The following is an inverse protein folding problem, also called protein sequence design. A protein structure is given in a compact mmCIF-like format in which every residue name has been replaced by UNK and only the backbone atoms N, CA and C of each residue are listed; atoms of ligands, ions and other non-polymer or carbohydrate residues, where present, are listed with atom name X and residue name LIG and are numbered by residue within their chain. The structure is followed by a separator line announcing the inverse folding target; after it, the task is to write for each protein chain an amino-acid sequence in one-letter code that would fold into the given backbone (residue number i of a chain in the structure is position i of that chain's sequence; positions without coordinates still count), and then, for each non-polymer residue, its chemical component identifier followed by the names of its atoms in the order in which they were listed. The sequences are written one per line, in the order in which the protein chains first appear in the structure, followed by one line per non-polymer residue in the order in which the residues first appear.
data_IF_784774249710
#
_entry.id   IF_784774249710
#
_cell.length_a   1.000
_cell.length_b   1.000
_cell.length_c   1.000
_cell.angle_alpha   90.00
_cell.angle_beta   90.00
_cell.angle_gamma   90.00
#
_symmetry.space_group_name_H-M   'P 1'
#
loop_
_entity.id
_entity.type
_entity.pdbx_description
1 polymer ?
#
# COMPACT_ATOMS: atom_id res chain seq x y z
N UNK A 1 -19.59 4.20 -6.30
CA UNK A 1 -18.14 3.99 -6.77
C UNK A 1 -17.79 2.87 -5.52
N UNK A 2 -17.54 1.94 -6.33
CA UNK A 2 -16.78 0.99 -5.67
C UNK A 2 -15.16 1.04 -5.89
N UNK A 3 -14.66 0.80 -4.87
CA UNK A 3 -13.01 0.88 -4.57
C UNK A 3 -12.47 -0.24 -4.05
N UNK A 4 -11.33 -0.93 -5.02
CA UNK A 4 -10.52 -1.88 -3.99
C UNK A 4 -9.26 -1.37 -3.50
N UNK A 5 -8.35 -1.21 -2.53
CA UNK A 5 -7.58 -0.59 -2.33
C UNK A 5 -6.71 -1.72 -1.97
N UNK A 6 -5.60 -2.31 -2.79
CA UNK A 6 -4.35 -3.06 -2.67
C UNK A 6 -3.42 -2.49 -1.83
N UNK A 7 -3.25 -1.69 -0.91
CA UNK A 7 -2.47 -1.25 0.10
C UNK A 7 -3.43 -0.46 1.02
N UNK A 8 -2.26 -0.56 2.55
CA UNK A 8 -2.90 0.17 4.00
C UNK A 8 -2.97 1.58 3.74
N UNK A 9 -1.32 2.27 3.09
CA UNK A 9 -1.39 3.64 3.43
C UNK A 9 -2.70 4.23 2.36
N UNK A 10 -2.85 3.56 0.83
CA UNK A 10 -4.11 4.24 0.29
C UNK A 10 -5.21 3.93 0.51
N UNK A 11 -5.52 2.76 1.37
CA UNK A 11 -6.63 2.69 2.62
C UNK A 11 -7.09 4.16 3.22
N UNK A 12 -5.65 3.99 4.04
CA UNK A 12 -6.05 5.45 4.85
C UNK A 12 -6.39 7.05 4.29
N UNK A 13 -5.36 6.52 3.06
CA UNK A 13 -5.88 8.34 2.79
C UNK A 13 -7.41 8.13 2.13
N UNK A 14 -7.82 6.97 1.28
CA UNK A 14 -9.32 6.85 0.51
C UNK A 14 -10.00 7.20 2.45
N UNK A 15 -9.92 6.84 3.39
CA UNK A 15 -10.99 6.78 4.52
C UNK A 15 -10.83 8.07 5.35
N UNK A 16 -9.47 8.95 5.00
CA UNK A 16 -8.91 10.21 5.08
C UNK A 16 -9.66 11.42 4.19
N UNK A 17 -9.64 11.01 3.29
CA UNK A 17 -10.63 11.66 1.82
C UNK A 17 -12.03 11.70 2.38
N UNK A 18 -12.78 11.05 2.83
CA UNK A 18 -14.15 10.28 3.25
C UNK A 18 -14.17 9.62 2.29
N UNK A 19 -13.77 9.08 1.11
CA UNK A 19 -14.16 8.12 0.39
C UNK A 19 -13.67 6.19 1.11
N UNK A 20 -14.23 6.14 2.53
CA UNK A 20 -14.27 5.15 2.65
C UNK A 20 -15.26 4.27 2.92
N UNK A 21 -16.73 5.09 2.91
CA UNK A 21 -17.74 3.94 2.29
C UNK A 21 -17.98 3.34 1.27
N UNK A 22 -17.03 3.93 0.11
CA UNK A 22 -17.06 3.49 -1.29
C UNK A 22 -15.89 2.45 -1.43
N UNK A 23 -14.59 2.44 -0.08
CA UNK A 23 -13.96 1.08 0.08
C UNK A 23 -14.28 -0.46 0.33
N UNK A 24 -14.88 -1.20 -0.86
CA UNK A 24 -15.45 -2.39 -0.44
C UNK A 24 -14.49 -3.63 -0.12
N UNK A 25 -13.15 -3.19 -1.63
CA UNK A 25 -12.28 -4.33 -0.89
C UNK A 25 -11.11 -4.05 -0.72
N UNK A 26 -10.16 -4.71 0.37
CA UNK A 26 -9.06 -4.15 1.24
C UNK A 26 -7.95 -5.48 1.10
N UNK A 27 -6.87 -5.14 1.77
CA UNK A 27 -6.11 -5.94 2.28
C UNK A 27 -6.02 -6.53 3.63
N UNK A 28 -5.61 -7.81 3.85
CA UNK A 28 -5.85 -8.39 5.29
C UNK A 28 -4.84 -7.34 6.18
N UNK A 29 -3.98 -6.54 5.55
CA UNK A 29 -3.28 -5.86 6.57
C UNK A 29 -3.81 -4.02 6.53
N UNK A 30 -5.06 -4.17 5.66
CA UNK A 30 -5.93 -2.73 5.81
C UNK A 30 -6.57 -3.05 7.03
N UNK A 31 -5.93 -1.94 8.59
CA UNK A 31 -6.20 -2.08 9.52
C UNK A 31 -6.65 -0.92 10.48
N UNK A 32 -6.37 0.21 9.39
CA UNK A 32 -6.50 2.05 9.88
C UNK A 32 -7.66 2.78 8.73
N UNK A 33 -8.46 3.05 8.79
CA UNK A 33 -9.16 3.64 10.46
C UNK A 33 -9.39 1.93 10.65
N UNK A 34 -10.03 1.59 12.17
CA UNK A 34 -11.03 0.37 12.45
C UNK A 34 -11.81 -0.52 11.36
N UNK A 35 -12.57 0.31 11.25
CA UNK A 35 -13.75 0.36 10.14
C UNK A 35 -13.17 -0.20 8.78
N UNK A 36 -11.79 -0.33 8.27
CA UNK A 36 -11.17 -0.74 7.34
C UNK A 36 -11.33 -2.50 7.59
N UNK A 37 -10.86 -3.13 8.34
CA UNK A 37 -10.98 -4.09 8.97
C UNK A 37 -12.60 -4.53 8.35
N UNK A 38 -13.86 -4.54 8.48
CA UNK A 38 -15.04 -4.54 7.93
C UNK A 38 -15.20 -4.57 6.38
N UNK A 39 -14.17 -3.99 5.68
CA UNK A 39 -14.09 -4.53 3.88
C UNK A 39 -14.06 -5.87 3.67
N UNK A 40 -14.29 -6.29 2.66
CA UNK A 40 -14.00 -7.65 1.88
C UNK A 40 -12.21 -7.56 1.77
N UNK A 41 -11.52 -9.08 2.74
CA UNK A 41 -10.45 -9.05 2.00
C UNK A 41 -10.21 -9.65 0.74
N UNK A 42 -9.16 -9.08 0.03
CA UNK A 42 -9.13 -9.65 -1.68
C UNK A 42 -7.99 -9.83 -1.85
N UNK A 43 -6.73 -9.43 -0.88
CA UNK A 43 -5.81 -10.06 -0.72
C UNK A 43 -5.32 -10.40 0.69
N UNK A 44 -4.49 -11.65 0.89
CA UNK A 44 -3.87 -12.65 1.82
C UNK A 44 -2.53 -12.75 1.70
N UNK A 45 -2.05 -13.29 2.53
CA UNK A 45 -0.37 -14.00 2.42
C UNK A 45 -0.31 -15.48 2.73
N UNK A 46 0.85 -15.45 1.63
CA UNK A 46 0.62 -17.00 1.43
C UNK A 46 2.00 -17.71 3.00
N UNK A 47 2.23 -16.89 3.68
CA UNK A 47 3.03 -16.81 4.70
C UNK A 47 2.48 -17.54 6.24
N UNK A 48 2.96 -17.98 6.76
CA UNK A 48 2.44 -18.83 8.06
C UNK A 48 2.39 -17.72 9.00
N UNK A 49 0.84 -18.24 9.95
CA UNK A 49 0.95 -17.48 11.10
C UNK A 49 1.80 -17.64 11.86
N UNK A 50 2.04 -16.66 12.75
CA UNK A 50 3.08 -17.51 14.39
C UNK A 50 4.52 -17.18 13.95
N UNK A 51 5.50 -17.17 12.74
CA UNK A 51 6.25 -16.83 12.70
C UNK A 51 7.38 -15.61 13.24
N UNK A 52 8.48 -15.97 14.09
CA UNK A 52 9.38 -15.39 14.66
C UNK A 52 10.02 -14.49 13.49
N UNK A 53 10.73 -13.63 13.82
CA UNK A 53 11.47 -12.59 12.71
C UNK A 53 12.39 -13.20 11.93
N UNK A 54 13.02 -14.07 12.87
CA UNK A 54 14.08 -14.46 11.94
C UNK A 54 13.44 -15.91 10.82
N UNK A 55 12.13 -16.58 11.17
CA UNK A 55 11.64 -17.10 10.31
C UNK A 55 10.60 -16.99 9.06
N UNK A 56 10.51 -15.30 9.70
CA UNK A 56 9.71 -14.53 8.39
C UNK A 56 10.79 -14.65 7.25
N UNK A 57 12.08 -13.88 7.90
CA UNK A 57 12.79 -13.73 6.88
C UNK A 57 13.54 -15.22 6.09
N UNK A 58 13.77 -15.65 6.82
CA UNK A 58 13.73 -17.35 5.77
C UNK A 58 13.22 -17.59 4.85
N UNK A 59 11.69 -17.39 5.45
CA UNK A 59 10.50 -17.74 4.45
C UNK A 59 10.15 -16.57 3.10
N UNK A 60 10.48 -15.51 3.40
CA UNK A 60 10.82 -14.37 1.98
C UNK A 60 11.96 -14.85 1.30
N UNK A 61 13.01 -14.89 1.77
CA UNK A 61 13.95 -15.20 1.59
C UNK A 61 13.62 -16.25 0.13
N UNK A 62 13.48 -17.35 1.21
CA UNK A 62 13.21 -18.66 0.63
C UNK A 62 12.09 -18.57 -0.69
N UNK A 63 11.17 -17.65 -0.74
CA UNK A 63 10.01 -17.12 -1.46
C UNK A 63 10.02 -17.02 -3.04
N UNK A 64 11.12 -15.72 -2.76
CA UNK A 64 11.96 -14.70 -3.26
C UNK A 64 12.86 -15.44 -4.06
N UNK A 65 13.68 -16.93 -3.66
CA UNK A 65 14.86 -17.36 -4.33
C UNK A 65 13.77 -18.64 -5.45
N UNK A 66 12.67 -19.05 -4.93
CA UNK A 66 11.89 -19.65 -5.79
C UNK A 66 10.74 -19.07 -6.60
N UNK A 67 10.79 -18.00 -6.84
CA UNK A 67 9.55 -16.97 -7.70
C UNK A 67 8.85 -17.21 -7.33
N UNK A 68 8.16 -17.34 -6.02
CA UNK A 68 6.86 -17.70 -5.15
C UNK A 68 6.62 -16.13 -4.94
N UNK A 69 4.90 -16.09 -4.92
CA UNK A 69 4.70 -15.14 -4.12
C UNK A 69 4.28 -14.77 -3.10
N UNK A 70 4.35 -14.06 -2.30
CA UNK A 70 4.38 -13.88 -0.98
C UNK A 70 2.65 -13.22 -0.59
N UNK A 71 2.31 -12.65 -1.90
CA UNK A 71 0.61 -12.03 -1.41
C UNK A 71 0.00 -12.64 -2.71
N UNK A 72 -0.67 -13.16 -2.10
CA UNK A 72 -2.36 -13.63 -3.22
C UNK A 72 -3.62 -12.85 -3.26
N UNK A 73 -3.87 -12.33 -4.38
CA UNK A 73 -5.07 -12.04 -4.55
C UNK A 73 -5.94 -13.18 -4.82
N UNK A 74 -7.33 -12.82 -4.38
CA UNK A 74 -8.39 -13.49 -4.34
C UNK A 74 -9.59 -12.89 -5.58
N UNK A 75 -9.31 -13.89 -6.63
CA UNK A 75 -10.29 -13.59 -8.14
C UNK A 75 -11.78 -14.00 -7.33
N UNK A 76 -11.99 -14.91 -6.72
CA UNK A 76 -13.46 -15.17 -6.22
C UNK A 76 -13.57 -14.09 -5.70
N UNK A 77 -13.14 -13.58 -4.78
CA UNK A 77 -13.67 -12.12 -4.01
C UNK A 77 -13.53 -11.18 -4.68
N UNK A 78 -12.69 -10.89 -5.83
CA UNK A 78 -12.44 -9.39 -6.09
C UNK A 78 -13.28 -9.47 -7.08
N UNK A 79 -14.03 -10.57 -7.77
CA UNK A 79 -14.38 -10.60 -8.88
C UNK A 79 -16.50 -10.25 -9.02
N UNK A 80 -16.60 -10.54 -7.19
CA UNK A 80 -17.72 -10.78 -6.55
C UNK A 80 -17.96 -8.60 -6.19
N UNK A 81 -17.31 -8.28 -6.43
CA UNK A 81 -17.42 -6.54 -5.74
C UNK A 81 -17.36 -5.85 -6.61
N UNK A 82 -17.67 -5.80 -8.34
CA UNK A 82 -18.14 -4.91 -9.39
C UNK A 82 -17.30 -3.65 -9.00
N UNK A 83 -15.88 -3.60 -9.24
CA UNK A 83 -14.85 -3.05 -8.60
C UNK A 83 -15.35 -1.60 -9.49
N UNK A 84 -14.85 -0.47 -9.42
CA UNK A 84 -15.37 1.06 -10.35
C UNK A 84 -13.73 1.17 -10.65
N UNK A 85 -12.79 0.81 -9.67
CA UNK A 85 -11.67 1.39 -9.21
C UNK A 85 -10.64 0.55 -8.12
N UNK A 86 -9.35 0.25 -9.13
CA UNK A 86 -8.56 -0.61 -7.83
C UNK A 86 -7.36 0.28 -8.10
N UNK A 87 -7.22 0.54 -6.69
CA UNK A 87 -5.63 1.59 -6.28
C UNK A 87 -4.65 0.54 -5.71
N UNK A 88 -3.29 0.26 -6.42
CA UNK A 88 -2.38 -0.48 -6.49
C UNK A 88 -0.99 0.21 -6.30
N UNK A 89 0.32 -0.24 -5.87
CA UNK A 89 1.32 0.28 -5.82
C UNK A 89 2.59 -0.68 -6.56
N UNK A 90 3.16 0.39 -7.91
CA UNK A 90 3.14 -0.63 -8.64
C UNK A 90 2.76 -1.79 -9.56
N UNK A 91 3.56 -2.27 -10.10
CA UNK A 91 2.41 -3.39 -10.79
C UNK A 91 2.40 -4.55 -10.43
N UNK A 92 3.13 -4.56 -9.23
CA UNK A 92 2.90 -6.03 -8.64
C UNK A 92 2.15 -6.86 -8.12
N UNK A 93 1.30 -6.60 -7.76
CA UNK A 93 0.40 -7.59 -7.41
C UNK A 93 -1.18 -8.21 -8.48
N UNK A 94 -1.33 -7.51 -9.65
CA UNK A 94 -1.87 -8.26 -10.19
C UNK A 94 -1.28 -9.24 -11.34
N UNK A 95 -0.22 -9.84 -10.23
CA UNK A 95 0.03 -11.56 -10.34
C UNK A 95 1.13 -11.90 -11.54
N UNK A 96 2.83 -11.55 -11.33
CA UNK A 96 3.28 -12.34 -12.40
C UNK A 96 3.26 -11.81 -13.81
N UNK A 97 2.86 -11.22 -14.63
CA UNK A 97 2.32 -10.93 -16.13
C UNK A 97 3.20 -9.66 -16.22
N UNK A 98 4.05 -9.69 -17.60
CA UNK A 98 4.39 -8.67 -18.38
C UNK A 98 3.55 -7.28 -18.39
N UNK A 99 3.99 -6.51 -18.64
CA UNK A 99 3.48 -4.94 -18.35
C UNK A 99 2.39 -4.56 -19.53
N UNK A 100 2.31 -5.57 -20.26
CA UNK A 100 1.45 -5.63 -21.82
C UNK A 100 -0.19 -4.99 -21.45
N UNK A 101 -0.33 -6.21 -20.28
CA UNK A 101 -2.14 -5.88 -19.99
C UNK A 101 -2.75 -6.10 -18.63
N UNK A 102 -2.31 -4.86 -18.36
CA UNK A 102 -3.17 -4.76 -16.82
C UNK A 102 -5.11 -5.63 -17.16
N UNK A 103 -5.35 -4.70 -18.84
CA UNK A 103 -6.44 -5.20 -18.86
C UNK A 103 -7.27 -6.74 -18.87
N UNK A 104 -5.98 -7.65 -19.27
CA UNK A 104 -6.35 -9.05 -19.36
C UNK A 104 -6.03 -9.84 -17.99
N UNK A 105 -5.42 -8.65 -17.24
CA UNK A 105 -4.94 -9.35 -15.96
C UNK A 105 -6.17 -8.96 -14.61
N UNK A 106 -6.93 -7.98 -14.86
CA UNK A 106 -8.06 -7.75 -14.64
C UNK A 106 -9.22 -8.60 -15.12
N UNK A 107 -9.41 -8.98 -16.70
CA UNK A 107 -10.34 -9.84 -17.01
C UNK A 107 -10.32 -10.57 -16.36
N UNK A 108 -9.31 -11.51 -16.30
CA UNK A 108 -8.65 -12.97 -15.76
C UNK A 108 -9.27 -13.31 -14.27
N UNK A 109 -9.12 -12.19 -13.39
CA UNK A 109 -9.63 -11.80 -12.02
C UNK A 109 -10.75 -11.46 -11.92
N UNK A 110 -11.94 -11.55 -13.01
CA UNK A 110 -13.62 -10.97 -13.23
C UNK A 110 -13.67 -9.53 -13.07
N UNK A 111 -12.27 -8.58 -13.08
CA UNK A 111 -12.58 -7.21 -13.20
C UNK A 111 -12.62 -6.46 -14.13
N UNK A 112 -12.97 -5.06 -14.12
CA UNK A 112 -13.23 -4.05 -15.34
C UNK A 112 -12.76 -3.12 -14.69
N UNK A 113 -12.00 -2.68 -13.27
CA UNK A 113 -12.22 -1.35 -12.67
C UNK A 113 -11.01 -0.55 -13.62
N UNK A 114 -11.27 0.42 -13.32
CA UNK A 114 -10.02 1.52 -13.94
C UNK A 114 -8.88 0.89 -12.66
N UNK A 115 -7.63 1.31 -13.44
CA UNK A 115 -6.68 1.10 -12.03
C UNK A 115 -5.70 2.02 -11.73
N UNK A 116 -5.54 2.58 -10.74
CA UNK A 116 -4.97 3.73 -10.24
C UNK A 116 -3.57 3.32 -9.25
N UNK A 117 -2.21 3.57 -9.85
CA UNK A 117 -0.82 2.93 -9.36
C UNK A 117 -0.11 4.10 -8.35
N UNK A 118 -0.49 4.16 -7.29
CA UNK A 118 0.66 4.96 -6.17
C UNK A 118 1.98 4.82 -5.88
N UNK A 119 2.90 4.83 -6.31
CA UNK A 119 4.32 4.72 -6.05
C UNK A 119 5.03 5.44 -5.73
N UNK A 120 5.40 6.30 -4.49
CA UNK A 120 5.63 7.25 -4.09
C UNK A 120 7.24 6.43 -3.84
N UNK A 121 8.27 7.37 -3.78
CA UNK A 121 9.93 7.12 -3.17
C UNK A 121 9.56 8.50 -2.91
N UNK A 122 8.89 10.03 -2.57
CA UNK A 122 9.55 10.69 -1.73
C UNK A 122 8.16 11.41 -1.03
N UNK A 123 8.22 12.24 0.03
CA UNK A 123 7.48 12.64 0.14
C UNK A 123 6.60 14.05 -0.20
N UNK A 124 6.75 14.62 -1.10
CA UNK A 124 6.32 15.23 -2.19
C UNK A 124 5.45 14.37 -3.02
N UNK A 125 5.67 12.72 -3.57
CA UNK A 125 4.72 11.72 -4.17
C UNK A 125 3.78 11.50 -3.54
N UNK A 126 4.43 11.51 -2.48
CA UNK A 126 3.17 10.65 -1.12
C UNK A 126 2.21 12.01 -1.32
N UNK A 127 2.40 13.37 -1.24
CA UNK A 127 1.26 14.42 -1.89
C UNK A 127 0.62 14.45 -2.55
N UNK A 128 1.13 13.71 -3.64
CA UNK A 128 0.61 14.04 -4.89
C UNK A 128 -0.12 12.40 -5.17
N UNK A 129 -0.33 11.74 -4.71
CA UNK A 129 -0.84 10.71 -4.21
C UNK A 129 -2.20 10.49 -4.01
N UNK A 130 -2.08 11.38 -2.33
CA UNK A 130 -3.34 12.13 -2.15
C UNK A 130 -3.92 12.91 -2.88
N UNK A 131 -3.24 14.05 -3.66
CA UNK A 131 -4.26 14.73 -4.61
C UNK A 131 -4.86 13.79 -5.38
N UNK A 132 -4.26 12.76 -6.05
CA UNK A 132 -4.54 11.79 -7.42
C UNK A 132 -5.56 11.11 -7.03
N UNK A 133 -5.63 10.60 -5.41
CA UNK A 133 -6.60 9.51 -4.84
C UNK A 133 -7.88 10.83 -4.84
N UNK A 134 -7.60 11.92 -4.43
CA UNK A 134 -8.21 12.91 -4.42
C UNK A 134 -9.32 13.17 -5.72
N UNK A 135 -8.67 13.19 -6.70
CA UNK A 135 -9.31 13.86 -8.14
C UNK A 135 -10.17 12.42 -8.25
N UNK A 136 -9.42 11.26 -8.42
CA UNK A 136 -10.30 9.77 -8.84
C UNK A 136 -11.33 9.38 -8.29
N UNK A 137 -11.24 9.91 -7.15
CA UNK A 137 -12.55 9.82 -5.79
C UNK A 137 -13.60 10.99 -5.79
N UNK A 138 -13.20 11.96 -6.89
CA UNK A 138 -14.22 13.56 -7.02
C UNK A 138 -14.16 13.94 -5.59
N UNK A 139 -12.60 14.39 -4.86
CA UNK A 139 -12.79 15.18 -3.34
C UNK A 139 -11.44 16.11 -3.35
N UNK A 140 -11.48 16.78 -4.76
CA UNK A 140 -10.22 17.53 -4.78
C UNK A 140 -10.03 18.25 -3.17
N UNK A 141 -11.53 18.90 -2.59
CA UNK A 141 -11.52 20.14 -1.77
C UNK A 141 -10.49 19.26 -0.77
N UNK A 142 -11.40 18.27 -0.14
CA UNK A 142 -10.96 16.91 1.12
C UNK A 142 -9.44 16.89 0.88
N UNK A 143 -8.83 16.44 -0.42
CA UNK A 143 -7.56 16.26 -0.81
C UNK A 143 -6.37 17.97 -0.54
N UNK A 144 -6.88 18.77 -1.01
CA UNK A 144 -5.85 19.65 -1.30
C UNK A 144 -6.11 20.43 0.38
N UNK A 145 -7.09 19.97 1.13
CA UNK A 145 -7.28 20.66 2.75
C UNK A 145 -6.13 19.46 3.67
N UNK A 146 -5.79 18.02 3.40
CA UNK A 146 -5.11 17.11 3.84
C UNK A 146 -3.76 17.18 3.20
N UNK A 147 -3.57 17.27 1.88
CA UNK A 147 -2.31 18.30 1.84
C UNK A 147 -1.85 19.33 2.35
N UNK A 148 -2.70 20.52 2.66
CA UNK A 148 -2.09 21.63 2.99
C UNK A 148 -1.76 21.22 4.75
N UNK A 149 -2.63 20.65 5.60
CA UNK A 149 -2.21 20.22 7.41
C UNK A 149 -0.99 19.59 6.86
N UNK A 150 -0.77 18.00 5.74
CA UNK A 150 0.20 17.20 5.60
C UNK A 150 1.76 18.26 5.72
N UNK A 151 1.72 19.27 4.73
CA UNK A 151 2.90 20.26 4.59
C UNK A 151 2.78 20.93 6.18
N UNK A 152 1.89 21.52 6.31
CA UNK A 152 2.07 22.16 7.74
C UNK A 152 2.49 21.55 8.61
N UNK A 153 2.11 19.96 9.02
CA UNK A 153 3.23 19.55 10.08
C UNK A 153 4.39 18.85 9.64
N UNK A 154 4.72 18.78 7.98
CA UNK A 154 6.43 18.56 7.95
C UNK A 154 6.88 19.68 8.00
N UNK A 155 6.50 21.21 7.85
CA UNK A 155 7.33 22.55 7.88
C UNK A 155 7.29 22.32 9.68
N UNK A 156 6.37 22.75 10.31
CA UNK A 156 6.50 22.76 11.69
C UNK A 156 7.69 21.22 12.31
N UNK A 157 8.13 20.41 11.76
CA UNK A 157 8.98 19.51 12.14
C UNK A 157 10.71 19.88 11.79
N UNK A 158 10.20 20.19 10.49
CA UNK A 158 11.62 21.00 9.71
C UNK A 158 12.04 22.40 10.23
N UNK A 159 11.33 23.11 11.20
CA UNK A 159 11.14 24.27 11.55
C UNK A 159 12.31 23.84 13.11
N UNK A 160 11.49 22.66 14.02
CA UNK A 160 11.94 22.05 15.45
C UNK A 160 13.28 21.60 15.29
N UNK A 161 13.73 20.80 14.06
CA UNK A 161 14.71 20.11 13.58
C UNK A 161 15.37 21.18 13.54
N UNK A 162 15.57 21.88 12.44
CA UNK A 162 16.55 23.17 12.64
C UNK A 162 16.70 23.97 13.80
N UNK A 163 16.19 24.00 14.70
CA UNK A 163 16.20 24.89 16.00
C UNK A 163 16.93 24.25 16.65
N UNK A 164 17.35 23.02 16.60
CA UNK A 164 18.03 22.48 17.54
C UNK A 164 19.56 23.03 17.20
N UNK A 165 20.23 22.77 18.93
CA UNK A 165 21.50 23.10 18.82
C UNK A 165 22.22 21.50 18.71
N UNK A 166 23.31 21.70 17.98
CA UNK A 166 24.22 20.33 17.86
C UNK A 166 24.38 19.52 17.02
N UNK A 167 25.06 18.70 16.87
CA UNK A 167 25.36 18.12 15.66
C UNK A 167 24.38 16.44 15.45
N UNK A 168 23.79 16.43 14.07
CA UNK A 168 23.81 15.26 13.62
C UNK A 168 23.94 14.25 14.20
N UNK A 169 22.98 13.50 14.59
CA UNK A 169 23.12 11.72 15.09
C UNK A 169 23.63 11.56 14.07
N UNK A 170 24.76 10.41 14.02
CA UNK A 170 24.48 9.53 12.96
C UNK A 170 23.42 8.37 13.35
N UNK A 171 22.08 7.82 12.26
CA UNK A 171 21.44 7.17 12.95
C UNK A 171 21.80 5.98 11.30
N UNK A 172 21.40 4.64 12.31
CA UNK A 172 21.12 3.82 11.25
C UNK A 172 19.48 3.19 11.36
N UNK A 173 18.96 2.73 10.40
CA UNK A 173 17.88 2.12 10.29
C UNK A 173 17.94 0.56 10.00
N UNK A 174 17.69 -0.30 10.73
CA UNK A 174 17.58 -1.84 10.37
C UNK A 174 15.98 -1.93 9.70
N UNK A 175 16.11 -2.36 8.80
CA UNK A 175 14.72 -3.32 8.20
C UNK A 175 15.00 -4.38 7.77
N UNK A 176 14.70 -5.39 8.19
CA UNK A 176 15.18 -7.31 7.92
C UNK A 176 13.84 -7.48 6.73
N UNK A 177 14.71 -8.12 5.99
CA UNK A 177 14.71 -9.47 5.08
C UNK A 177 16.43 -9.94 5.21
N UNK A 178 16.68 -10.21 5.98
CA UNK A 178 18.29 -10.99 6.29
C UNK A 178 18.38 -11.81 5.13
N UNK A 179 18.74 -11.98 4.13
CA UNK A 179 19.69 -12.69 3.19
C UNK A 179 21.20 -13.05 3.78
N UNK A 180 21.10 -14.17 4.63
CA UNK A 180 22.35 -14.50 5.18
C UNK A 180 23.09 -13.61 5.41
N UNK A 181 23.64 -13.66 6.81
CA UNK A 181 24.90 -13.70 7.19
C UNK A 181 25.24 -15.04 8.01
N UNK A 182 25.55 -15.87 7.44
CA UNK A 182 26.08 -17.22 7.54
C UNK A 182 27.70 -17.03 7.86
N UNK A 183 28.38 -16.96 8.55
CA UNK A 183 29.95 -16.58 8.65
C UNK A 183 30.33 -15.43 9.32
N UNK A 184 29.67 -15.20 10.72
CA UNK A 184 31.28 -14.42 11.64
C UNK A 184 31.80 -15.12 12.34
N UNK A 185 32.64 -16.49 12.07
CA UNK A 185 33.19 -17.09 13.12
C UNK A 185 34.37 -15.74 13.84
#
# INVERSE_FOLDING_TARGET
MRIVSLLPSTTEILFALGAGPEVVGVTFECDTPAEARTRTIVSTTTMPEGLTPAEIDAFVVGAVARGEDLYRLDAGALGGLDADLVVTQDLCAVCAVDVSVVDDALRHLGCTAEVLTCDPHTLEEVLASVEALGAATRRTTEAEALVASLRARLAAVSASVAARDGDRPRVVVLAGVLGGVAGVE
#
